data_IF_971396908782
#
_entry.id   IF_971396908782
#
_cell.length_a   1.000
_cell.length_b   1.000
_cell.length_c   1.000
_cell.angle_alpha   90.00
_cell.angle_beta   90.00
_cell.angle_gamma   90.00
#
_symmetry.space_group_name_H-M   'P 1'
#
loop_
_entity.id
_entity.type
_entity.pdbx_description
1 polymer ?
#
# COMPACT_ATOMS: atom_id res chain seq x y z
N UNK A 1 7.07 -7.38 -8.62
CA UNK A 1 6.20 -8.24 -7.23
C UNK A 1 6.98 -7.57 -6.18
N UNK A 2 8.77 -7.53 -6.13
CA UNK A 2 9.12 -7.31 -5.30
C UNK A 2 9.08 -5.87 -4.57
N UNK A 3 9.02 -5.08 -5.25
CA UNK A 3 8.91 -3.66 -5.22
C UNK A 3 7.40 -3.24 -4.35
N UNK A 4 6.46 -3.75 -5.25
CA UNK A 4 5.40 -3.04 -4.44
C UNK A 4 5.07 -3.64 -2.92
N UNK A 5 5.31 -4.91 -2.68
CA UNK A 5 5.88 -5.47 -1.47
C UNK A 5 6.66 -4.63 -0.73
N UNK A 6 7.68 -4.71 -1.32
CA UNK A 6 9.03 -3.80 -0.05
C UNK A 6 8.22 -2.76 0.18
N UNK A 7 7.52 -1.78 -0.39
CA UNK A 7 7.16 -0.29 -0.32
C UNK A 7 5.94 -0.69 0.55
N UNK A 8 5.08 -1.60 0.54
CA UNK A 8 3.91 -2.54 1.69
C UNK A 8 4.25 -2.53 3.15
N UNK A 9 5.86 -3.41 2.87
CA UNK A 9 6.67 -3.36 4.01
C UNK A 9 7.09 -2.75 4.85
N UNK A 10 7.44 -1.91 4.12
CA UNK A 10 8.14 -0.30 4.54
C UNK A 10 7.45 0.56 5.46
N UNK A 11 6.05 0.78 4.45
CA UNK A 11 4.85 1.41 5.22
C UNK A 11 4.44 0.98 6.16
N UNK A 12 4.77 -0.39 6.57
CA UNK A 12 3.37 -1.32 7.82
C UNK A 12 4.86 -0.78 8.94
N UNK A 13 6.20 -1.09 8.31
CA UNK A 13 7.34 -0.68 9.73
C UNK A 13 7.55 0.27 9.98
N UNK A 14 7.21 1.92 9.21
CA UNK A 14 7.14 3.09 9.43
C UNK A 14 5.81 3.41 10.00
N UNK A 15 4.72 3.01 9.52
CA UNK A 15 3.32 3.13 10.69
C UNK A 15 3.75 2.76 12.11
N UNK A 16 4.66 0.98 12.43
CA UNK A 16 4.56 0.94 14.25
C UNK A 16 5.62 1.54 14.62
N UNK A 17 6.81 1.99 13.85
CA UNK A 17 7.85 3.07 14.30
C UNK A 17 6.95 4.23 14.90
N UNK A 18 5.92 5.31 14.15
CA UNK A 18 5.13 6.36 14.52
C UNK A 18 4.15 5.73 15.64
N UNK A 19 3.71 4.76 15.49
CA UNK A 19 2.65 4.25 16.77
C UNK A 19 3.53 4.46 18.11
N UNK A 20 4.85 3.65 18.10
CA UNK A 20 5.55 2.91 19.12
C UNK A 20 6.28 4.74 19.40
N UNK A 21 6.75 5.39 18.72
CA UNK A 21 6.72 7.22 18.93
C UNK A 21 5.80 7.80 19.75
N UNK A 22 4.29 7.56 18.88
CA UNK A 22 3.39 8.32 19.77
C UNK A 22 3.26 7.51 21.28
N UNK A 23 3.43 6.37 21.46
CA UNK A 23 3.34 5.82 22.23
C UNK A 23 4.14 6.22 23.75
N UNK A 24 5.21 6.23 23.41
CA UNK A 24 6.29 7.27 24.35
C UNK A 24 6.00 8.20 23.96
N UNK A 25 5.20 9.32 23.80
CA UNK A 25 4.45 10.40 23.69
C UNK A 25 3.54 10.56 24.50
N UNK A 26 2.88 9.50 24.58
CA UNK A 26 1.58 9.33 25.84
C UNK A 26 2.02 9.25 27.49
N UNK A 27 1.07 9.45 28.37
CA UNK A 27 1.71 9.55 29.66
C UNK A 27 1.58 8.09 30.50
N UNK A 28 0.81 7.30 29.72
CA UNK A 28 0.48 5.77 29.63
C UNK A 28 1.79 4.80 29.22
N UNK A 29 2.63 5.47 28.30
CA UNK A 29 3.58 4.98 27.90
C UNK A 29 5.10 5.50 27.61
N UNK A 30 5.26 6.38 28.62
CA UNK A 30 6.58 7.46 28.45
C UNK A 30 6.54 7.95 30.09
N UNK A 31 7.72 8.43 30.50
CA UNK A 31 7.64 9.40 31.57
C UNK A 31 7.59 10.73 31.56
N UNK A 32 7.52 11.27 29.99
CA UNK A 32 6.97 12.97 29.58
C UNK A 32 5.86 12.86 28.89
N UNK A 33 4.97 13.15 28.83
CA UNK A 33 3.92 14.19 28.09
C UNK A 33 4.89 15.12 27.11
N UNK A 34 4.67 14.96 25.57
CA UNK A 34 5.11 15.89 24.39
C UNK A 34 4.42 15.60 23.50
N UNK A 35 3.78 16.76 23.27
CA UNK A 35 2.29 17.44 21.88
C UNK A 35 3.71 17.46 20.48
N UNK A 36 4.62 17.89 21.05
CA UNK A 36 5.60 18.32 19.35
C UNK A 36 6.12 16.49 19.05
N UNK A 37 6.31 15.53 19.70
CA UNK A 37 6.19 14.19 19.38
C UNK A 37 5.53 13.65 18.76
N UNK A 38 4.15 14.17 19.70
CA UNK A 38 2.85 13.48 18.87
C UNK A 38 2.61 13.78 17.67
N UNK A 39 2.84 15.20 17.23
CA UNK A 39 2.24 16.20 16.29
C UNK A 39 3.68 15.57 15.03
N UNK A 40 4.79 15.18 15.37
CA UNK A 40 6.01 14.73 14.64
C UNK A 40 5.79 13.19 14.34
N UNK A 41 5.22 12.37 14.82
CA UNK A 41 4.44 10.89 15.14
C UNK A 41 3.30 10.95 13.91
N UNK A 42 2.00 12.05 14.10
CA UNK A 42 1.43 12.20 13.59
C UNK A 42 1.90 12.59 12.20
N UNK A 43 2.61 13.39 11.18
CA UNK A 43 3.24 13.85 10.44
C UNK A 43 3.75 12.48 9.60
N UNK A 44 4.65 11.46 10.45
CA UNK A 44 5.53 10.65 9.97
C UNK A 44 4.35 9.43 9.12
N UNK A 45 3.15 9.20 10.46
CA UNK A 45 2.02 8.20 10.14
C UNK A 45 1.19 8.46 8.80
N UNK A 46 1.56 9.70 8.25
CA UNK A 46 0.56 10.43 7.15
C UNK A 46 1.30 9.74 5.54
N UNK A 47 2.92 9.60 5.70
CA UNK A 47 3.40 9.58 4.68
C UNK A 47 3.54 7.96 5.03
N UNK A 48 3.62 7.01 5.91
CA UNK A 48 3.69 5.67 5.97
C UNK A 48 2.16 5.43 5.22
N UNK A 49 0.83 5.97 5.86
CA UNK A 49 0.00 5.52 4.85
C UNK A 49 -0.14 5.91 3.32
N UNK A 50 0.63 6.77 3.11
CA UNK A 50 0.53 7.21 1.34
C UNK A 50 1.71 5.91 1.39
N UNK A 51 2.89 5.66 1.50
CA UNK A 51 3.75 4.54 1.21
C UNK A 51 2.36 3.07 0.81
N UNK A 52 1.84 2.71 1.89
CA UNK A 52 1.22 1.60 2.17
C UNK A 52 -0.42 1.72 0.89
N UNK A 53 -0.59 2.58 0.40
CA UNK A 53 -1.95 2.99 -0.73
C UNK A 53 -1.17 2.95 -1.82
N UNK A 54 0.20 3.60 -2.22
CA UNK A 54 0.90 3.15 -3.49
C UNK A 54 1.06 1.65 -3.71
N UNK A 55 1.95 1.39 -2.62
CA UNK A 55 1.90 -0.22 -3.09
C UNK A 55 0.39 -0.71 -3.07
N UNK A 56 -0.31 -0.44 -2.48
CA UNK A 56 -2.05 -1.22 -3.04
C UNK A 56 -2.55 -0.90 -4.30
N UNK A 57 -2.52 0.18 -4.61
CA UNK A 57 -2.97 0.58 -6.20
C UNK A 57 -1.47 -0.22 -7.30
N UNK A 58 -0.29 0.13 -6.83
CA UNK A 58 0.53 -0.95 -7.41
C UNK A 58 -0.17 -2.56 -7.73
N UNK A 59 -0.47 -3.39 -6.89
CA UNK A 59 -0.98 -4.30 -6.59
C UNK A 59 -2.10 -4.17 -7.40
N UNK A 60 -3.05 -3.42 -7.47
CA UNK A 60 -4.21 -3.31 -7.78
C UNK A 60 -4.71 -3.28 -9.74
N UNK A 61 -3.15 -2.35 -9.89
CA UNK A 61 -2.95 -1.98 -11.18
C UNK A 61 -2.43 -3.32 -12.02
N UNK A 62 -1.85 -4.07 -11.90
CA UNK A 62 -1.47 -5.29 -11.99
C UNK A 62 -2.48 -6.61 -12.34
N UNK A 63 -3.51 -6.74 -11.01
CA UNK A 63 -4.66 -7.07 -11.68
C UNK A 63 -5.62 -6.92 -12.21
N UNK A 64 -5.62 -5.27 -12.66
CA UNK A 64 -6.56 -5.05 -14.03
C UNK A 64 -5.64 -5.52 -15.26
N UNK A 65 -4.30 -5.01 -15.41
CA UNK A 65 -3.52 -5.82 -16.50
C UNK A 65 -3.95 -7.01 -16.83
N UNK A 66 -3.91 -8.07 -15.88
CA UNK A 66 -4.33 -9.19 -16.25
C UNK A 66 -5.55 -9.51 -16.84
N UNK A 67 -6.35 -8.89 -16.22
CA UNK A 67 -7.60 -9.53 -16.14
C UNK A 67 -7.99 -8.59 -17.45
N UNK A 68 -7.41 -7.25 -18.14
CA UNK A 68 -7.44 -7.12 -19.11
C UNK A 68 -6.94 -7.99 -20.56
N UNK A 69 -6.02 -8.50 -20.43
CA UNK A 69 -5.12 -9.58 -21.41
C UNK A 69 -5.92 -10.97 -21.29
N UNK A 70 -6.82 -11.39 -19.96
CA UNK A 70 -7.27 -11.95 -20.55
C UNK A 70 -8.51 -12.13 -20.96
N UNK A 71 -9.04 -11.03 -21.07
CA UNK A 71 -10.16 -10.68 -21.94
C UNK A 71 -9.85 -10.51 -23.55
N UNK A 72 -8.87 -9.94 -24.07
CA UNK A 72 -8.50 -9.74 -24.81
C UNK A 72 -7.87 -11.17 -25.76
N UNK A 73 -7.76 -11.65 -24.90
CA UNK A 73 -7.33 -13.46 -25.28
C UNK A 73 -8.28 -14.17 -25.97
N UNK A 74 -9.29 -13.63 -24.62
CA UNK A 74 -10.91 -14.61 -25.27
C UNK A 74 -11.42 -13.81 -26.37
N UNK A 75 -11.58 -12.52 -27.02
CA UNK A 75 -12.15 -12.00 -27.75
C UNK A 75 -11.05 -12.31 -28.86
N UNK A 76 -10.42 -12.43 -28.85
CA UNK A 76 -9.36 -13.09 -30.00
C UNK A 76 -9.93 -14.51 -30.39
N UNK A 77 -9.77 -15.44 -29.35
CA UNK A 77 -10.75 -16.71 -29.24
C UNK A 77 -11.99 -16.98 -30.19
N UNK A 78 -12.61 -15.92 -29.79
CA UNK A 78 -13.74 -15.74 -30.30
C UNK A 78 -14.30 -15.32 -31.45
N UNK A 79 -13.02 -14.32 -31.79
CA UNK A 79 -12.98 -13.90 -33.32
C UNK A 79 -12.29 -14.78 -34.30
N UNK A 80 -11.61 -15.72 -33.70
CA UNK A 80 -10.92 -16.93 -34.89
C UNK A 80 -11.90 -17.88 -34.78
N UNK A 81 -12.80 -17.87 -33.96
CA UNK A 81 -13.84 -19.12 -34.26
C UNK A 81 -15.20 -18.49 -34.94
N UNK A 82 -15.49 -17.45 -35.12
CA UNK A 82 -16.41 -16.60 -35.91
C UNK A 82 -15.69 -16.77 -37.46
N UNK A 83 -13.91 -16.52 -37.58
CA UNK A 83 -13.72 -16.38 -38.97
C UNK A 83 -13.57 -17.77 -39.64
N UNK A 84 -13.75 -19.14 -38.74
CA UNK A 84 -13.42 -20.32 -39.53
C UNK A 84 -14.69 -20.74 -39.77
N UNK A 85 -15.54 -20.66 -40.41
CA UNK A 85 -17.10 -20.99 -41.21
C UNK A 85 -17.25 -22.74 -40.14
#
# INVERSE_FOLDING_TARGET
MILHRTLQVVGVLALLMCLNLAWGATPWGGGEWSRARMLYAGAGAVSALALIAIGGLGVALKRAEARAEALQAALSRIEDMLRRP
#
